data_IF_995379740345
#
_entry.id   IF_995379740345
#
_cell.length_a   1.000
_cell.length_b   1.000
_cell.length_c   1.000
_cell.angle_alpha   90.00
_cell.angle_beta   90.00
_cell.angle_gamma   90.00
#
_symmetry.space_group_name_H-M   'P 1'
#
loop_
_entity.id
_entity.type
_entity.pdbx_description
1 polymer ?
#
# COMPACT_ATOMS: atom_id res chain seq x y z
N UNK A 1 13.30 4.89 10.89
CA UNK A 1 14.18 5.77 10.44
C UNK A 1 15.88 5.57 11.03
N UNK A 2 16.83 5.78 10.65
CA UNK A 2 17.61 6.34 11.44
C UNK A 2 18.09 7.33 11.96
N UNK A 3 19.38 7.66 12.26
CA UNK A 3 19.26 9.16 13.09
C UNK A 3 19.73 10.07 11.86
N UNK A 4 19.68 9.54 10.61
CA UNK A 4 19.70 10.55 9.39
C UNK A 4 18.57 10.59 8.63
N UNK A 5 17.36 10.04 9.03
CA UNK A 5 16.36 9.91 8.01
C UNK A 5 16.11 8.92 7.26
N UNK A 6 17.02 8.27 7.13
CA UNK A 6 16.89 7.24 5.97
C UNK A 6 16.43 5.76 6.50
N UNK A 7 15.70 4.84 5.54
CA UNK A 7 14.88 3.79 5.38
C UNK A 7 16.32 2.98 6.11
N UNK A 8 16.34 2.24 7.26
CA UNK A 8 16.99 1.29 7.85
C UNK A 8 16.38 -0.30 7.64
N UNK A 9 16.76 -1.19 6.77
CA UNK A 9 16.31 -2.59 6.03
C UNK A 9 16.44 -3.22 7.52
N UNK A 10 15.01 -3.60 8.23
CA UNK A 10 15.06 -4.41 8.98
C UNK A 10 15.60 -5.98 9.04
N UNK A 11 15.05 -6.60 7.42
CA UNK A 11 14.82 -7.84 7.53
C UNK A 11 14.47 -7.88 5.81
N UNK A 12 15.61 -9.01 5.22
CA UNK A 12 15.34 -9.34 3.88
C UNK A 12 14.85 -10.71 4.01
N UNK A 13 14.66 -11.36 2.65
CA UNK A 13 14.53 -12.65 2.46
C UNK A 13 14.60 -12.59 0.97
N UNK A 14 15.48 -14.05 0.64
CA UNK A 14 15.62 -14.34 -1.15
C UNK A 14 14.79 -15.67 -1.18
N UNK A 15 13.81 -15.26 -2.09
CA UNK A 15 12.97 -16.57 -2.83
C UNK A 15 12.63 -16.67 -3.95
N UNK A 16 12.41 -18.36 -4.29
CA UNK A 16 12.35 -18.04 -5.55
C UNK A 16 11.61 -17.37 -6.63
N UNK A 17 10.37 -16.90 -5.81
CA UNK A 17 9.34 -15.86 -6.25
C UNK A 17 8.45 -15.46 -5.60
N UNK A 18 8.11 -14.25 -5.94
CA UNK A 18 7.11 -13.38 -5.08
C UNK A 18 5.78 -13.73 -5.01
N UNK A 19 5.63 -15.50 -4.22
CA UNK A 19 4.28 -15.97 -4.61
C UNK A 19 3.54 -15.63 -2.90
N UNK A 20 2.32 -16.15 -2.74
CA UNK A 20 1.82 -15.84 -1.25
C UNK A 20 2.14 -16.61 -0.54
N UNK A 21 2.70 -18.16 -0.48
CA UNK A 21 3.95 -18.85 0.37
C UNK A 21 4.63 -18.10 1.01
N UNK A 22 5.80 -17.43 -0.10
CA UNK A 22 6.59 -16.74 0.11
C UNK A 22 6.46 -15.77 1.02
N UNK A 23 5.54 -14.90 0.68
CA UNK A 23 4.97 -13.71 1.48
C UNK A 23 4.27 -14.19 2.87
N UNK A 24 3.69 -15.21 3.14
CA UNK A 24 3.29 -15.68 4.54
C UNK A 24 4.60 -15.83 5.23
N UNK A 25 5.18 -17.05 4.73
CA UNK A 25 6.61 -17.70 5.30
C UNK A 25 7.71 -16.10 5.95
N UNK A 26 7.38 -14.78 4.80
CA UNK A 26 8.28 -14.11 4.99
C UNK A 26 8.01 -13.32 6.69
N UNK A 27 5.97 -12.79 6.43
CA UNK A 27 5.30 -12.48 7.42
C UNK A 27 5.65 -13.04 8.43
N UNK A 28 5.21 -14.23 9.10
CA UNK A 28 5.37 -15.25 9.87
C UNK A 28 6.70 -14.87 11.06
N UNK A 29 8.01 -15.18 9.45
CA UNK A 29 9.24 -14.62 10.37
C UNK A 29 9.57 -13.37 11.00
N UNK A 30 9.00 -12.15 10.37
CA UNK A 30 8.65 -10.60 11.12
C UNK A 30 8.05 -10.54 12.19
N UNK A 31 7.06 -10.89 12.31
CA UNK A 31 6.17 -11.55 13.13
C UNK A 31 6.45 -11.99 14.97
N UNK A 32 7.29 -13.20 14.45
CA UNK A 32 7.76 -13.79 15.59
C UNK A 32 9.18 -13.27 16.26
N UNK A 33 10.24 -12.79 14.92
CA UNK A 33 11.29 -12.23 15.53
C UNK A 33 11.52 -10.84 15.76
N UNK A 34 10.89 -10.10 15.08
CA UNK A 34 10.84 -8.22 14.93
C UNK A 34 9.46 -7.85 15.84
N UNK A 35 8.51 -8.34 15.40
CA UNK A 35 7.37 -7.89 16.07
C UNK A 35 7.22 -8.12 17.50
N UNK A 36 7.89 -9.74 17.93
CA UNK A 36 7.26 -10.44 18.85
C UNK A 36 6.28 -9.60 20.20
N UNK A 37 4.72 -10.01 19.61
CA UNK A 37 3.38 -10.17 19.82
C UNK A 37 3.41 -8.17 20.28
N UNK A 38 4.12 -7.37 19.57
CA UNK A 38 4.02 -5.95 19.95
C UNK A 38 3.09 -5.25 19.04
N UNK A 39 1.80 -4.86 19.31
CA UNK A 39 0.15 -3.94 19.16
C UNK A 39 0.93 -2.65 18.18
N UNK A 40 0.14 -2.36 17.22
CA UNK A 40 0.26 -0.57 16.82
C UNK A 40 0.67 -0.67 15.72
N UNK A 41 1.37 -1.84 15.40
CA UNK A 41 2.36 -2.30 13.94
C UNK A 41 1.33 -1.40 12.68
N UNK A 42 1.57 -0.90 11.95
CA UNK A 42 1.53 0.05 10.67
C UNK A 42 2.31 -1.11 9.25
N UNK A 43 1.69 -2.12 8.68
CA UNK A 43 2.42 -2.33 6.92
C UNK A 43 1.64 -1.61 6.30
N UNK A 44 2.81 -1.20 5.44
CA UNK A 44 2.41 -0.15 4.30
C UNK A 44 3.36 -1.34 3.00
N UNK A 45 2.40 -1.70 2.10
CA UNK A 45 3.03 -2.84 1.24
C UNK A 45 2.75 -2.70 -0.70
N UNK A 46 2.73 -3.22 -1.19
CA UNK A 46 2.26 -3.36 -2.56
C UNK A 46 1.03 -3.99 -2.44
N UNK A 47 -0.15 -3.36 -3.34
CA UNK A 47 -1.53 -4.26 -3.88
C UNK A 47 -0.95 -5.39 -4.30
N UNK A 48 -0.30 -6.30 -4.50
CA UNK A 48 0.02 -7.48 -5.09
C UNK A 48 -0.64 -8.56 -4.41
N UNK A 49 -1.54 -9.76 -4.80
CA UNK A 49 -2.80 -10.35 -4.41
C UNK A 49 -1.92 -11.19 -3.13
N UNK A 50 -1.11 -12.05 -3.64
CA UNK A 50 0.37 -12.51 -2.71
C UNK A 50 0.20 -12.10 -0.96
N UNK A 51 0.65 -10.64 -1.20
CA UNK A 51 0.76 -9.93 0.27
C UNK A 51 -0.33 -9.69 0.64
N UNK A 52 -1.65 -9.08 0.31
CA UNK A 52 -2.56 -8.65 0.54
C UNK A 52 -3.38 -10.18 1.44
N UNK A 53 -3.30 -11.48 0.58
CA UNK A 53 -3.63 -12.87 1.14
C UNK A 53 -2.65 -13.20 2.89
N UNK A 54 -1.63 -13.04 2.22
CA UNK A 54 -0.98 -13.07 3.27
C UNK A 54 -0.84 -12.42 4.64
N UNK A 55 -1.21 -11.01 4.73
CA UNK A 55 -1.03 -9.90 5.50
C UNK A 55 -2.62 -10.52 6.12
N UNK A 56 -3.74 -10.55 5.69
CA UNK A 56 -5.25 -11.03 6.28
C UNK A 56 -5.27 -12.55 6.89
N UNK A 57 -4.26 -12.92 6.62
CA UNK A 57 -4.61 -14.33 7.26
C UNK A 57 -3.75 -14.10 8.57
N UNK A 58 -2.72 -13.24 8.78
CA UNK A 58 -1.74 -12.83 9.97
C UNK A 58 -2.85 -12.15 10.67
N UNK A 59 -2.56 -11.87 12.32
CA UNK A 59 -2.95 -10.83 13.11
C UNK A 59 -2.77 -9.87 13.19
N UNK A 60 -0.96 -9.85 13.20
CA UNK A 60 -0.17 -8.70 13.79
C UNK A 60 -0.96 -7.50 12.70
N UNK A 61 -1.29 -6.98 11.71
CA UNK A 61 -1.14 -5.91 10.71
C UNK A 61 -2.51 -5.48 10.32
N UNK A 62 -3.43 -6.27 11.41
CA UNK A 62 -4.92 -6.30 10.92
C UNK A 62 -5.36 -5.73 12.26
N UNK A 63 -6.69 -5.28 12.00
CA UNK A 63 -7.65 -5.12 13.41
C UNK A 63 -7.49 -6.36 14.39
N UNK A 64 -7.57 -6.14 15.95
CA UNK A 64 -7.42 -5.29 16.50
C UNK A 64 -5.97 -4.70 16.88
N UNK A 65 -5.20 -5.69 16.40
CA UNK A 65 -3.38 -5.90 16.49
C UNK A 65 -2.48 -4.46 15.62
N UNK A 66 -3.07 -4.60 14.77
CA UNK A 66 -1.83 -3.67 13.86
C UNK A 66 -3.02 -2.74 12.85
N UNK A 67 -2.23 -2.00 11.56
CA UNK A 67 -3.01 -1.35 10.71
C UNK A 67 -2.34 -1.88 9.58
N UNK A 68 -3.35 -2.21 8.57
CA UNK A 68 -2.67 -2.13 6.87
C UNK A 68 -2.71 -1.06 5.94
N UNK A 69 -2.14 -0.89 5.49
CA UNK A 69 -2.37 0.30 4.73
C UNK A 69 -1.62 -0.50 2.84
N UNK A 70 -2.00 0.09 1.71
CA UNK A 70 -1.58 0.69 0.33
C UNK A 70 -0.38 1.24 0.21
N UNK A 71 0.96 0.53 -0.57
CA UNK A 71 1.79 1.95 -0.43
C UNK A 71 1.45 2.74 -1.68
N UNK A 72 1.71 4.23 -1.33
CA UNK A 72 1.17 5.43 -1.89
C UNK A 72 1.49 5.14 -3.67
N UNK A 73 3.33 5.08 -3.38
CA UNK A 73 4.41 4.96 -4.26
C UNK A 73 3.70 4.23 -5.17
N UNK A 74 3.44 2.84 -5.50
CA UNK A 74 3.00 1.32 -5.69
C UNK A 74 1.71 1.61 -6.40
N UNK A 75 0.70 2.33 -5.43
CA UNK A 75 -0.62 2.46 -6.00
C UNK A 75 -0.45 3.63 -7.38
N UNK A 76 0.40 4.70 -7.42
CA UNK A 76 0.63 5.49 -8.14
C UNK A 76 1.31 5.06 -9.46
N UNK A 77 2.49 3.96 -9.21
CA UNK A 77 3.15 3.33 -10.21
C UNK A 77 2.48 2.86 -11.06
N UNK A 78 1.05 1.61 -10.35
CA UNK A 78 0.14 0.94 -10.90
C UNK A 78 -0.51 1.64 -11.38
N UNK A 79 -1.19 2.48 -11.13
CA UNK A 79 -2.03 3.33 -11.84
C UNK A 79 -1.43 4.18 -13.00
N UNK A 80 0.05 4.66 -13.08
CA UNK A 80 0.83 5.08 -13.82
C UNK A 80 1.43 4.24 -15.43
N UNK A 81 1.14 2.83 -14.47
CA UNK A 81 1.52 2.07 -15.59
C UNK A 81 0.20 1.22 -16.81
N UNK A 82 -0.64 1.96 -15.92
CA UNK A 82 -2.20 1.66 -16.65
C UNK A 82 -2.42 3.32 -17.53
N UNK A 83 -2.29 4.13 -16.85
CA UNK A 83 -3.10 5.91 -17.55
C UNK A 83 -1.95 5.99 -18.44
N UNK A 84 -0.75 5.92 -18.66
CA UNK A 84 0.49 6.31 -19.25
C UNK A 84 0.94 7.40 -19.37
N UNK A 85 0.06 8.83 -17.99
CA UNK A 85 -0.12 10.08 -18.24
C UNK A 85 0.40 10.75 -17.08
N UNK A 86 1.48 11.91 -16.99
CA UNK A 86 1.58 12.07 -16.06
C UNK A 86 1.15 13.02 -15.09
N UNK A 87 0.08 13.49 -15.83
CA UNK A 87 -0.42 14.62 -15.46
C UNK A 87 -1.62 13.87 -14.11
N UNK A 88 -2.25 12.53 -14.99
CA UNK A 88 -3.14 11.71 -14.04
C UNK A 88 -2.20 11.30 -12.81
N UNK A 89 -1.09 10.40 -13.28
CA UNK A 89 0.23 10.30 -12.24
C UNK A 89 0.33 11.31 -11.04
N UNK A 90 0.17 12.60 -11.67
CA UNK A 90 0.62 13.99 -10.32
C UNK A 90 -0.47 13.83 -9.43
N UNK A 91 -2.07 14.06 -10.16
CA UNK A 91 -3.31 13.84 -9.16
C UNK A 91 -3.32 12.76 -8.74
N UNK A 92 -3.01 11.68 -8.94
CA UNK A 92 -3.15 10.18 -8.17
C UNK A 92 -2.45 10.40 -6.86
N UNK A 93 -0.64 11.00 -7.29
CA UNK A 93 -0.06 11.29 -5.71
C UNK A 93 -0.90 12.39 -5.17
N UNK A 94 -1.46 13.25 -5.49
CA UNK A 94 -1.61 14.68 -4.60
C UNK A 94 -3.36 13.98 -3.96
N UNK A 95 -3.95 13.34 -4.68
CA UNK A 95 -5.04 12.52 -3.81
C UNK A 95 -5.02 11.84 -2.46
N UNK A 96 -3.93 10.94 -3.05
CA UNK A 96 -3.58 9.68 -1.67
C UNK A 96 -2.56 10.62 -0.72
N UNK A 97 -2.33 11.95 -0.90
CA UNK A 97 -1.95 12.25 0.17
C UNK A 97 -2.53 13.04 1.26
N UNK A 98 -4.32 13.66 0.27
CA UNK A 98 -5.49 14.13 0.97
C UNK A 98 -5.85 13.65 2.48
N UNK A 99 -5.75 14.40 3.60
CA UNK A 99 -6.07 14.03 4.48
C UNK A 99 -8.19 14.80 4.71
N UNK A 100 -8.52 15.16 3.91
CA UNK A 100 -9.48 15.97 4.06
C UNK A 100 -10.62 15.04 2.65
N UNK A 101 -11.81 14.85 3.23
CA UNK A 101 -12.55 14.19 2.06
C UNK A 101 -13.21 15.13 1.23
N UNK A 102 -13.50 16.28 1.26
CA UNK A 102 -14.20 17.09 0.31
C UNK A 102 -12.42 17.73 -0.48
N UNK A 103 -11.66 17.85 -0.90
CA UNK A 103 -10.23 17.98 -1.09
C UNK A 103 -9.60 16.64 -2.00
N UNK A 104 -10.10 15.41 -1.59
CA UNK A 104 -10.06 14.36 -2.29
C UNK A 104 -11.13 13.93 -3.24
N UNK A 105 -12.28 13.94 -3.06
CA UNK A 105 -13.41 14.22 -3.91
C UNK A 105 -13.06 14.97 -5.45
N UNK A 106 -12.75 16.53 -4.94
CA UNK A 106 -12.54 17.28 -6.03
C UNK A 106 -11.26 16.83 -7.00
N UNK A 107 -10.11 16.36 -6.12
CA UNK A 107 -9.41 15.36 -6.93
C UNK A 107 -9.60 14.40 -8.00
N UNK A 108 -10.50 13.54 -7.58
CA UNK A 108 -10.98 12.62 -7.75
C UNK A 108 -12.29 13.03 -9.27
N UNK A 109 -12.65 13.83 -8.90
CA UNK A 109 -13.77 14.37 -9.41
C UNK A 109 -12.65 15.58 -11.13
N UNK A 110 -11.46 16.00 -10.84
CA UNK A 110 -9.94 16.29 -11.76
C UNK A 110 -10.25 15.16 -12.94
N UNK A 111 -9.86 14.03 -12.14
CA UNK A 111 -9.22 12.77 -12.77
C UNK A 111 -10.39 12.44 -13.34
N UNK A 112 -11.77 12.14 -13.08
CA UNK A 112 -12.46 11.86 -13.89
C UNK A 112 -13.26 12.70 -15.75
N UNK A 113 -12.62 14.02 -15.24
CA UNK A 113 -13.25 14.89 -16.42
C UNK A 113 -11.92 14.14 -17.39
N UNK A 114 -10.51 14.46 -16.68
CA UNK A 114 -9.55 13.82 -17.91
C UNK A 114 -9.78 12.66 -17.99
N UNK A 115 -10.05 11.63 -17.61
CA UNK A 115 -9.68 9.81 -17.83
C UNK A 115 -11.07 9.47 -16.94
N UNK A 116 -12.52 8.93 -17.36
CA UNK A 116 -13.37 8.46 -17.08
C UNK A 116 -12.83 7.24 -16.23
N UNK A 117 -12.40 6.12 -17.30
CA UNK A 117 -11.50 5.05 -16.84
C UNK A 117 -10.12 5.19 -15.62
N UNK A 118 -9.84 6.05 -15.97
CA UNK A 118 -8.69 6.33 -14.88
C UNK A 118 -9.12 6.52 -13.25
N UNK A 119 -10.05 7.25 -13.29
CA UNK A 119 -11.18 7.41 -11.79
C UNK A 119 -11.54 6.00 -11.74
N UNK A 120 -12.32 5.47 -12.54
CA UNK A 120 -13.11 3.99 -12.19
C UNK A 120 -11.81 3.40 -11.30
N UNK A 121 -10.75 2.69 -12.18
CA UNK A 121 -9.38 2.35 -11.37
C UNK A 121 -8.94 2.81 -10.15
N UNK A 122 -9.10 4.10 -9.69
CA UNK A 122 -9.18 4.49 -8.15
C UNK A 122 -9.70 4.78 -7.72
N UNK A 123 -11.25 4.76 -7.88
CA UNK A 123 -12.13 4.16 -6.84
C UNK A 123 -12.76 2.79 -6.53
N UNK A 124 -12.12 1.95 -7.45
CA UNK A 124 -12.06 0.10 -7.20
C UNK A 124 -10.78 -0.03 -6.01
N UNK A 125 -10.16 1.01 -5.25
CA UNK A 125 -8.87 0.98 -4.21
C UNK A 125 -10.27 0.98 -3.27
N UNK A 126 -10.19 -0.05 -2.43
CA UNK A 126 -10.11 0.32 -0.97
C UNK A 126 -9.73 1.66 -0.32
N UNK A 127 -10.65 2.49 0.20
CA UNK A 127 -10.23 3.73 0.54
C UNK A 127 -9.41 3.73 2.51
N UNK A 128 -9.51 2.91 2.55
CA UNK A 128 -9.69 2.57 4.37
C UNK A 128 -7.89 1.77 4.27
N UNK A 129 -7.48 1.51 3.19
CA UNK A 129 -6.57 1.25 2.52
C UNK A 129 -5.08 1.65 2.20
#
# INVERSE_FOLDING_TARGET
>A
MDGNQQVLPLAFAIVDEETYPSWKWFLQQLSQHVIRGQHGMCLISDRHAGIIKAVCEGPDFVSPHGVYRYCLRHVCSNFNSYSKNVVLKDLCWQDGLEYQLRKFNRIMEEIKKQKVEAFVFLDQINKEK
#
